data_IF_902107000432
#
_entry.id   IF_902107000432
#
_cell.length_a   1.000
_cell.length_b   1.000
_cell.length_c   1.000
_cell.angle_alpha   90.00
_cell.angle_beta   90.00
_cell.angle_gamma   90.00
#
_symmetry.space_group_name_H-M   'P 1'
#
loop_
_entity.id
_entity.type
_entity.pdbx_description
1 polymer ?
#
# COMPACT_ATOMS: atom_id res chain seq x y z
N UNK A 1 -2.39 -17.45 -9.89
CA UNK A 1 -1.79 -16.47 -9.18
C UNK A 1 -1.98 -15.44 -10.51
N UNK A 2 -2.78 -14.28 -10.15
CA UNK A 2 -2.51 -13.35 -11.04
C UNK A 2 -1.74 -12.24 -10.81
N UNK A 3 -1.54 -11.61 -12.56
CA UNK A 3 -0.09 -10.94 -12.54
C UNK A 3 -0.24 -9.60 -11.65
N UNK A 4 0.94 -9.14 -11.55
CA UNK A 4 0.69 -8.09 -10.81
C UNK A 4 1.76 -6.53 -11.37
N UNK A 5 0.71 -5.80 -11.64
CA UNK A 5 1.68 -4.55 -12.25
C UNK A 5 1.74 -2.89 -11.16
N UNK A 6 2.99 -2.35 -11.06
CA UNK A 6 2.63 -0.92 -10.49
C UNK A 6 2.53 0.21 -12.33
N UNK A 7 2.25 1.05 -11.93
CA UNK A 7 2.72 2.33 -12.72
C UNK A 7 3.64 2.74 -12.65
N UNK A 8 4.40 3.90 -13.25
CA UNK A 8 5.85 4.28 -13.25
C UNK A 8 5.55 5.29 -12.06
N UNK A 9 4.42 5.89 -11.57
CA UNK A 9 4.03 6.66 -10.72
C UNK A 9 4.63 5.99 -8.99
N UNK A 10 3.99 4.94 -9.28
CA UNK A 10 4.30 4.17 -7.94
C UNK A 10 5.38 3.62 -7.81
N UNK A 11 6.15 3.38 -8.71
CA UNK A 11 7.46 3.26 -8.71
C UNK A 11 8.89 4.35 -8.32
N UNK A 12 7.83 5.45 -8.95
CA UNK A 12 8.89 7.16 -8.63
C UNK A 12 8.58 7.12 -6.61
N UNK A 13 7.21 6.94 -6.70
CA UNK A 13 6.54 7.55 -4.56
C UNK A 13 7.23 5.89 -4.10
N UNK A 14 7.46 4.92 -4.46
CA UNK A 14 8.30 3.94 -3.87
C UNK A 14 9.72 4.17 -3.29
N UNK A 15 10.58 5.23 -4.73
CA UNK A 15 11.74 5.71 -5.20
C UNK A 15 11.95 6.24 -3.63
N UNK A 16 11.43 7.52 -4.06
CA UNK A 16 10.92 8.50 -2.78
C UNK A 16 11.09 8.39 -1.59
N UNK A 17 10.30 7.68 -1.25
CA UNK A 17 10.25 6.89 0.25
C UNK A 17 11.19 5.83 0.34
N UNK A 18 11.39 5.53 -0.03
CA UNK A 18 13.24 4.51 0.38
C UNK A 18 14.29 5.74 0.47
N UNK A 19 13.94 6.87 0.14
CA UNK A 19 15.09 7.87 0.80
C UNK A 19 14.86 8.83 1.94
N UNK A 20 13.33 8.21 2.20
CA UNK A 20 13.16 8.88 3.38
C UNK A 20 12.82 8.18 4.78
N UNK A 21 12.48 6.90 4.62
CA UNK A 21 12.17 5.63 5.53
C UNK A 21 12.94 4.52 5.42
N UNK A 22 13.87 4.12 6.45
CA UNK A 22 14.59 3.37 6.26
C UNK A 22 13.77 1.52 5.97
N UNK A 23 12.68 1.57 6.43
CA UNK A 23 11.74 0.46 5.83
C UNK A 23 10.78 0.66 5.22
N UNK A 24 10.80 1.24 3.86
CA UNK A 24 9.70 1.47 2.79
C UNK A 24 9.48 0.46 1.92
N UNK A 25 10.72 -0.36 2.04
CA UNK A 25 10.60 -1.49 1.19
C UNK A 25 9.74 -2.24 1.64
N UNK A 26 9.64 -2.66 3.25
CA UNK A 26 9.41 -3.86 4.05
C UNK A 26 7.50 -3.30 4.16
N UNK A 27 7.47 -1.96 3.89
CA UNK A 27 6.02 -1.91 4.22
C UNK A 27 5.63 -1.70 2.70
N UNK A 28 6.15 -1.65 1.67
CA UNK A 28 5.50 -1.73 0.12
C UNK A 28 5.53 -3.28 0.08
N UNK A 29 6.17 -4.40 0.54
CA UNK A 29 6.26 -5.87 0.40
C UNK A 29 5.04 -6.19 1.33
N UNK A 30 4.93 -5.74 2.38
CA UNK A 30 3.51 -5.76 3.01
C UNK A 30 2.07 -5.64 2.67
N UNK A 31 2.16 -4.33 1.91
CA UNK A 31 0.90 -3.95 0.90
C UNK A 31 0.84 -4.70 -0.16
N UNK A 32 1.57 -5.31 -1.21
CA UNK A 32 1.45 -5.98 -1.86
C UNK A 32 0.94 -7.07 -1.38
N UNK A 33 1.75 -8.01 -1.15
CA UNK A 33 1.67 -9.26 0.08
C UNK A 33 -0.11 -9.39 0.31
N UNK A 34 -0.52 -7.98 0.77
CA UNK A 34 -1.89 -7.98 1.45
C UNK A 34 -2.71 -8.34 0.67
N UNK A 35 -2.77 -7.41 -0.56
CA UNK A 35 -3.65 -7.31 -1.78
C UNK A 35 -3.55 -8.60 -2.76
N UNK A 36 -2.05 -9.50 -2.99
CA UNK A 36 -2.29 -10.28 -3.93
C UNK A 36 -2.54 -11.48 -2.96
N UNK A 37 -2.80 -11.35 -2.02
CA UNK A 37 -3.79 -12.79 -1.01
C UNK A 37 -5.26 -12.66 -0.79
N UNK A 38 -5.60 -11.35 -0.75
CA UNK A 38 -7.17 -10.60 -0.59
C UNK A 38 -7.04 -9.26 -1.96
N UNK A 39 -7.32 -9.76 -2.80
CA UNK A 39 -7.52 -8.53 -3.56
C UNK A 39 -8.88 -7.79 -3.08
N UNK A 40 -9.71 -8.24 -2.22
CA UNK A 40 -10.70 -7.60 -1.79
C UNK A 40 -10.36 -6.92 -0.48
N UNK A 41 -9.19 -6.80 0.05
CA UNK A 41 -8.89 -6.23 1.18
C UNK A 41 -9.30 -4.29 1.24
N UNK A 42 -9.42 -4.21 0.58
CA UNK A 42 -9.61 -2.14 0.00
C UNK A 42 -10.98 -1.93 0.18
N UNK A 43 -11.21 -0.80 0.18
CA UNK A 43 -13.02 -0.10 0.12
C UNK A 43 -12.73 -0.05 -1.32
N UNK A 44 -14.17 -0.12 -2.10
CA UNK A 44 -14.80 -0.17 -3.12
C UNK A 44 -14.75 1.41 -3.50
N UNK A 45 -14.10 1.97 -4.84
CA UNK A 45 -14.38 3.20 -4.84
C UNK A 45 -15.17 3.57 -6.25
N UNK A 46 -15.45 2.40 -6.94
CA UNK A 46 -16.37 2.57 -8.23
C UNK A 46 -17.58 1.57 -7.70
N UNK A 47 -18.57 1.91 -8.23
CA UNK A 47 -20.03 0.82 -8.36
C UNK A 47 -19.41 -0.88 -8.79
N UNK A 48 -18.64 -0.92 -9.27
CA UNK A 48 -18.23 -2.50 -9.66
C UNK A 48 -17.59 -2.79 -9.01
N UNK A 49 -16.72 -2.13 -8.09
CA UNK A 49 -15.84 -2.40 -6.58
C UNK A 49 -14.53 -2.91 -7.47
N UNK A 50 -14.54 -2.59 -8.79
CA UNK A 50 -13.24 -3.31 -9.20
C UNK A 50 -11.54 -2.41 -9.10
N UNK A 51 -12.08 -1.02 -8.90
CA UNK A 51 -11.04 0.25 -8.25
C UNK A 51 -11.49 0.27 -6.97
N UNK A 52 -10.26 0.01 -5.67
CA UNK A 52 -10.45 -0.28 -4.64
C UNK A 52 -9.01 0.78 -3.88
N UNK A 53 -9.37 1.26 -2.83
CA UNK A 53 -8.31 1.85 -2.20
C UNK A 53 -7.60 1.17 -0.84
N UNK A 54 -6.99 1.35 -0.69
CA UNK A 54 -6.29 0.38 0.41
C UNK A 54 -5.09 1.66 1.39
N UNK A 55 -5.52 1.30 2.80
CA UNK A 55 -4.54 1.91 3.51
C UNK A 55 -3.79 0.58 4.76
N UNK A 56 -2.48 0.82 4.87
CA UNK A 56 -1.80 -0.13 5.30
C UNK A 56 -1.53 0.50 6.21
N UNK A 57 -1.37 0.29 7.87
CA UNK A 57 -0.45 1.45 8.59
C UNK A 57 1.11 1.20 9.49
N UNK A 58 1.74 1.92 9.00
CA UNK A 58 3.10 1.54 9.45
C UNK A 58 3.31 1.78 10.96
N UNK A 59 4.48 1.68 11.16
CA UNK A 59 4.44 1.95 12.58
C UNK A 59 6.17 2.79 13.06
N UNK A 60 5.95 3.92 13.48
CA UNK A 60 7.00 5.06 13.40
C UNK A 60 7.89 4.76 14.37
N UNK A 61 7.82 3.82 15.55
CA UNK A 61 8.95 3.58 16.44
C UNK A 61 9.59 2.78 15.51
N UNK A 62 9.64 2.16 14.64
CA UNK A 62 10.48 1.51 13.90
C UNK A 62 10.74 2.26 12.05
N UNK A 63 10.72 2.90 12.21
CA UNK A 63 10.41 3.86 11.02
C UNK A 63 9.87 3.41 9.10
N UNK A 64 9.18 2.93 9.81
CA UNK A 64 8.02 2.25 8.80
C UNK A 64 6.73 2.93 8.40
N UNK A 65 6.91 3.29 7.28
CA UNK A 65 5.76 4.33 6.93
C UNK A 65 4.56 4.26 6.66
N UNK A 66 3.53 4.55 6.40
CA UNK A 66 2.27 4.04 6.19
C UNK A 66 1.70 4.27 4.74
N UNK A 67 1.65 3.53 4.08
CA UNK A 67 1.11 3.77 2.59
C UNK A 67 -0.54 3.36 2.55
N UNK A 68 -0.95 4.55 1.72
CA UNK A 68 -2.22 4.83 0.70
C UNK A 68 -2.05 4.63 -0.36
N UNK A 69 -2.96 3.13 -1.30
CA UNK A 69 -2.89 2.56 -2.63
C UNK A 69 -3.90 2.72 -3.42
N UNK A 70 -4.60 2.98 -4.09
CA UNK A 70 -5.22 3.01 -5.05
C UNK A 70 -4.83 1.85 -6.36
N UNK A 71 -5.68 0.92 -6.48
CA UNK A 71 -5.31 -0.50 -7.32
C UNK A 71 -6.92 -0.80 -7.80
N UNK A 72 -6.54 -1.34 -9.33
CA UNK A 72 -7.52 -1.72 -9.81
C UNK A 72 -7.19 -3.93 -10.16
N UNK A 73 -8.66 -4.16 -10.15
CA UNK A 73 -8.89 -6.00 -9.82
C UNK A 73 -9.24 -6.09 -11.52
N UNK A 74 -8.22 -6.96 -12.31
CA UNK A 74 -8.81 -7.76 -13.84
C UNK A 74 -9.18 -8.75 -13.12
N UNK A 75 -8.85 -9.71 -14.27
CA UNK A 75 -9.26 -10.95 -14.50
C UNK A 75 -8.20 -11.62 -14.28
N UNK A 76 -7.18 -11.84 -14.14
CA UNK A 76 -5.77 -12.09 -14.13
C UNK A 76 -4.67 -11.50 -13.90
N UNK A 77 -4.94 -9.87 -13.33
CA UNK A 77 -3.90 -8.69 -13.26
C UNK A 77 -4.05 -7.76 -11.96
N UNK A 78 -3.56 -7.76 -11.23
CA UNK A 78 -3.63 -6.58 -10.43
C UNK A 78 -2.50 -5.08 -10.78
N UNK A 79 -3.32 -4.15 -10.94
CA UNK A 79 -2.46 -2.56 -11.35
C UNK A 79 -2.83 -1.79 -10.16
N UNK A 80 -1.73 -1.66 -9.57
CA UNK A 80 -1.50 -0.54 -8.73
C UNK A 80 -1.20 1.07 -9.59
N UNK A 81 -2.15 1.78 -9.54
CA UNK A 81 -2.54 3.05 -10.28
C UNK A 81 -1.82 3.91 -9.18
N UNK A 82 -1.69 4.05 -7.94
CA UNK A 82 -1.54 5.20 -6.98
C UNK A 82 -0.42 4.42 -5.87
N UNK A 83 0.03 5.51 -5.07
CA UNK A 83 0.58 4.58 -3.82
C UNK A 83 1.52 6.19 -3.46
N UNK A 84 0.48 6.55 -1.89
CA UNK A 84 1.41 7.57 -1.01
C UNK A 84 1.69 7.30 0.31
N UNK A 85 2.97 7.43 0.54
CA UNK A 85 3.58 7.27 1.35
C UNK A 85 3.76 8.29 2.34
N UNK A 86 3.53 8.14 3.49
CA UNK A 86 3.03 9.06 5.11
C UNK A 86 3.75 8.79 6.21
N UNK A 87 3.60 9.85 7.11
CA UNK A 87 4.39 9.35 8.50
C UNK A 87 3.43 8.25 9.06
N UNK A 88 4.12 7.08 9.63
CA UNK A 88 2.41 6.60 10.92
C UNK A 88 2.17 7.27 11.71
N UNK A 89 0.76 6.91 11.74
CA UNK A 89 -0.02 7.49 12.55
C UNK A 89 0.90 7.24 14.36
N UNK A 90 0.84 8.33 15.05
CA UNK A 90 1.12 8.11 16.64
C UNK A 90 -0.15 7.34 17.56
N UNK A 91 0.63 6.15 17.66
CA UNK A 91 -0.17 5.06 18.30
C UNK A 91 0.53 4.79 19.66
N UNK A 92 0.82 5.54 20.54
CA UNK A 92 0.80 5.70 22.30
C UNK A 92 0.48 4.20 22.51
N UNK A 93 1.37 3.31 22.75
CA UNK A 93 0.70 2.06 23.65
C UNK A 93 0.26 2.30 24.51
N UNK A 94 -0.79 2.28 24.86
CA UNK A 94 -1.63 2.53 26.37
C UNK A 94 -0.93 1.46 27.71
N UNK A 95 -0.16 2.53 28.43
CA UNK A 95 0.48 1.76 29.92
C UNK A 95 -1.50 1.04 30.27
N UNK A 96 -0.84 -0.15 30.22
CA UNK A 96 -1.93 -0.60 30.90
C UNK A 96 -1.34 -1.01 32.36
#
# INVERSE_FOLDING_TARGET
>A
MKGFREEDRVRLARDLAETKWSRANDAWESITWTILHDETCGFPMNETGTVRGYVWDGARSIDLPSIEVIYEIQLDLIIIHEADFRDAPYRQAGRA
#
